data_IF_113493530357
#
_entry.id   IF_113493530357
#
_cell.length_a   1.000
_cell.length_b   1.000
_cell.length_c   1.000
_cell.angle_alpha   90.00
_cell.angle_beta   90.00
_cell.angle_gamma   90.00
#
_symmetry.space_group_name_H-M   'P 1'
#
loop_
_entity.id
_entity.type
_entity.pdbx_description
1 polymer ?
#
# COMPACT_ATOMS: atom_id res chain seq x y z
N UNK A 1 -9.86 24.32 1.83
CA UNK A 1 -10.50 23.17 2.23
C UNK A 1 -10.11 21.99 1.30
N UNK A 2 -9.68 21.18 1.61
CA UNK A 2 -9.14 19.94 1.21
C UNK A 2 -10.34 18.94 0.60
N UNK A 3 -10.42 18.76 -0.65
CA UNK A 3 -11.48 18.02 -1.65
C UNK A 3 -11.37 16.73 -0.64
N UNK A 4 -12.14 15.73 -0.99
CA UNK A 4 -12.01 14.28 -0.48
C UNK A 4 -11.40 13.38 -1.60
N UNK A 5 -10.90 12.84 -1.56
CA UNK A 5 -9.86 12.02 -2.32
C UNK A 5 -10.24 11.75 -3.43
N UNK A 6 -10.24 11.72 -4.50
CA UNK A 6 -10.96 10.95 -5.79
C UNK A 6 -10.70 9.39 -5.66
N UNK A 7 -12.27 9.10 -6.07
CA UNK A 7 -12.52 7.55 -5.69
C UNK A 7 -11.58 6.78 -6.37
N UNK A 8 -10.69 6.79 -7.04
CA UNK A 8 -10.04 6.43 -7.97
C UNK A 8 -8.76 5.88 -7.57
N UNK A 9 -8.26 7.44 -6.60
CA UNK A 9 -7.14 7.69 -5.66
C UNK A 9 -7.16 6.65 -4.44
N UNK A 10 -8.35 6.05 -3.97
CA UNK A 10 -8.54 5.84 -2.58
C UNK A 10 -7.54 4.67 -1.90
N UNK A 11 -7.39 4.09 -3.27
CA UNK A 11 -6.34 2.19 -3.15
C UNK A 11 -5.20 2.70 -2.84
N UNK A 12 -4.87 4.03 -3.36
CA UNK A 12 -3.38 4.79 -2.33
C UNK A 12 -2.79 4.78 -0.89
N UNK A 13 -4.07 4.40 -0.28
CA UNK A 13 -3.84 4.52 0.89
C UNK A 13 -3.25 3.18 1.56
N UNK A 14 -3.42 2.42 0.50
CA UNK A 14 -2.22 1.14 0.82
C UNK A 14 -1.36 1.38 0.83
N UNK A 15 -0.64 2.17 0.46
CA UNK A 15 1.16 2.81 0.38
C UNK A 15 1.35 3.42 1.09
N UNK A 16 0.62 3.87 2.41
CA UNK A 16 1.03 4.25 4.15
C UNK A 16 1.14 3.22 4.99
N UNK A 17 0.63 2.18 4.76
CA UNK A 17 0.74 0.84 5.41
C UNK A 17 1.96 0.49 5.11
N UNK A 18 2.65 0.30 4.22
CA UNK A 18 3.63 0.06 3.74
C UNK A 18 5.17 -0.07 4.52
N UNK A 19 5.40 1.19 4.34
CA UNK A 19 6.59 2.18 5.26
C UNK A 19 7.26 1.47 6.77
N UNK A 20 5.91 1.21 7.64
CA UNK A 20 6.17 0.26 8.57
C UNK A 20 6.28 -0.96 8.99
N UNK A 21 5.90 -1.75 8.49
CA UNK A 21 5.96 -3.09 8.14
C UNK A 21 7.51 -3.39 7.12
N UNK A 22 7.25 -2.82 6.13
CA UNK A 22 9.02 -2.81 5.24
C UNK A 22 9.99 -2.79 5.93
N UNK A 23 9.69 -0.99 6.68
CA UNK A 23 11.24 -0.61 7.59
C UNK A 23 11.47 -1.81 8.55
N UNK A 24 10.13 -2.83 9.07
CA UNK A 24 10.81 -3.50 10.18
C UNK A 24 10.89 -4.73 9.38
N UNK A 25 10.78 -5.24 8.40
CA UNK A 25 11.63 -6.44 7.50
C UNK A 25 13.11 -5.88 7.23
N UNK A 26 13.09 -4.44 6.56
CA UNK A 26 14.56 -4.07 6.64
C UNK A 26 15.63 -3.87 7.81
N UNK A 27 14.86 -3.83 8.98
CA UNK A 27 15.47 -3.78 10.37
C UNK A 27 15.90 -4.85 10.94
N UNK A 28 15.09 -6.21 10.81
CA UNK A 28 15.16 -7.58 11.27
C UNK A 28 16.03 -8.05 9.92
N UNK A 29 16.27 -7.53 8.63
CA UNK A 29 17.32 -8.01 8.02
C UNK A 29 18.97 -7.50 8.41
N UNK A 30 19.01 -6.19 8.73
CA UNK A 30 20.29 -5.65 9.21
C UNK A 30 20.64 -5.91 10.48
N UNK A 31 19.93 -6.63 11.62
CA UNK A 31 19.84 -6.31 12.52
C UNK A 31 20.46 -8.47 13.32
N UNK A 32 20.89 -8.68 14.24
CA UNK A 32 20.95 -9.41 14.52
C UNK A 32 20.42 -10.08 16.16
N UNK A 33 19.97 -11.39 16.41
CA UNK A 33 19.49 -11.35 18.02
C UNK A 33 17.95 -11.58 18.22
N UNK A 34 17.87 -11.39 19.06
CA UNK A 34 16.28 -11.35 19.65
C UNK A 34 15.23 -10.02 18.98
N UNK A 35 14.46 -10.64 18.82
CA UNK A 35 13.41 -8.85 18.72
C UNK A 35 13.63 -7.86 19.82
N UNK A 36 13.91 -6.45 19.33
CA UNK A 36 13.97 -5.58 20.03
C UNK A 36 13.01 -4.64 20.21
N UNK A 37 12.85 -3.90 21.18
CA UNK A 37 11.54 -2.91 21.47
C UNK A 37 11.21 -2.20 20.04
N UNK A 38 12.32 -1.78 19.08
CA UNK A 38 12.34 -1.03 18.27
C UNK A 38 11.49 -2.05 17.47
N UNK A 39 11.61 -3.31 16.98
CA UNK A 39 10.90 -4.23 15.89
C UNK A 39 9.47 -4.47 16.67
N UNK A 40 9.30 -4.30 17.35
CA UNK A 40 8.32 -4.72 18.26
C UNK A 40 7.30 -3.12 18.03
N UNK A 41 7.64 -1.93 18.50
CA UNK A 41 7.34 -0.79 17.57
C UNK A 41 6.69 -0.71 16.21
N UNK A 42 7.68 -1.43 15.05
CA UNK A 42 7.09 -1.35 13.98
C UNK A 42 6.55 -2.25 13.53
N UNK A 43 6.17 -3.35 14.59
CA UNK A 43 5.07 -4.56 13.85
C UNK A 43 4.30 -3.87 14.72
N UNK A 44 3.75 -3.25 15.55
CA UNK A 44 2.67 -3.01 16.74
C UNK A 44 1.91 -1.68 15.83
N UNK A 45 3.23 -0.74 15.12
CA UNK A 45 2.47 0.05 14.34
C UNK A 45 1.80 0.01 12.94
N UNK A 46 2.16 -1.85 12.42
CA UNK A 46 2.00 -1.93 10.85
C UNK A 46 0.76 -2.89 11.24
N UNK A 47 0.56 -3.33 12.26
CA UNK A 47 -0.61 -3.57 12.91
C UNK A 47 -1.65 -3.18 13.03
N UNK A 48 -1.48 -2.05 13.66
CA UNK A 48 -2.49 -0.50 13.90
C UNK A 48 -2.87 0.02 12.54
N UNK A 49 -2.08 -0.08 11.32
CA UNK A 49 -2.34 0.50 10.38
C UNK A 49 -3.12 -0.94 9.05
N UNK A 50 -2.69 -1.89 9.64
CA UNK A 50 -3.37 -3.17 8.67
C UNK A 50 -4.95 -2.81 9.36
N UNK A 51 -4.85 -2.90 10.71
CA UNK A 51 -6.62 -2.54 10.95
C UNK A 51 -7.39 -1.24 10.45
N UNK A 52 -6.51 0.03 10.62
CA UNK A 52 -7.04 1.06 9.91
C UNK A 52 -7.84 0.63 8.46
N UNK A 53 -7.01 0.18 7.54
CA UNK A 53 -7.29 -0.30 6.49
C UNK A 53 -8.09 -1.34 6.16
N UNK A 54 -8.72 -2.26 7.26
CA UNK A 54 -9.39 -3.14 7.17
C UNK A 54 -10.28 -2.95 7.38
N UNK A 55 -10.41 -1.60 8.59
CA UNK A 55 -11.74 -0.81 8.55
C UNK A 55 -12.09 -0.05 7.95
N UNK A 56 -11.42 0.72 6.59
CA UNK A 56 -11.88 1.89 5.11
C UNK A 56 -11.62 0.69 4.24
N UNK A 57 -11.20 -0.54 4.44
CA UNK A 57 -11.77 -1.51 3.35
C UNK A 57 -12.75 -1.13 2.65
N UNK A 58 -14.11 -1.48 3.30
CA UNK A 58 -15.85 -1.15 2.67
C UNK A 58 -16.03 0.03 1.79
N UNK A 59 -15.16 1.14 2.64
CA UNK A 59 -14.96 2.48 2.00
C UNK A 59 -14.47 2.91 0.41
N UNK A 60 -13.14 1.97 0.87
CA UNK A 60 -12.25 1.86 -0.58
C UNK A 60 -12.97 0.50 -1.37
N UNK A 61 -13.67 0.02 -1.27
CA UNK A 61 -14.43 -0.84 -2.29
C UNK A 61 -15.26 -0.49 -2.72
N UNK A 62 -15.96 0.64 -2.14
CA UNK A 62 -17.25 0.93 -2.89
C UNK A 62 -16.77 1.29 -4.86
N UNK A 63 -15.58 1.33 -4.92
CA UNK A 63 -15.38 1.54 -6.46
C UNK A 63 -15.05 0.19 -7.20
N UNK A 64 -14.81 0.15 -8.09
CA UNK A 64 -14.79 -0.92 -9.21
C UNK A 64 -13.41 -1.37 -9.11
N UNK A 65 -12.55 -2.29 -9.60
CA UNK A 65 -11.17 -2.82 -9.27
C UNK A 65 -10.70 -1.87 -9.86
N UNK A 66 -9.47 -1.29 -9.89
CA UNK A 66 -8.78 -0.40 -10.30
C UNK A 66 -7.34 -1.33 -10.18
N UNK A 67 -5.98 -0.88 -11.09
CA UNK A 67 -4.68 -1.12 -11.25
C UNK A 67 -4.16 -0.26 -9.73
N UNK A 68 -4.59 0.55 -8.98
CA UNK A 68 -3.63 1.19 -7.61
C UNK A 68 -4.33 0.16 -6.67
N UNK A 69 -4.95 -0.94 -6.70
CA UNK A 69 -5.53 -1.37 -5.72
C UNK A 69 -4.08 -2.84 -5.54
N UNK A 70 -2.93 -2.49 -6.62
CA UNK A 70 -1.47 -3.14 -6.10
C UNK A 70 -0.99 -2.08 -5.00
N UNK A 71 -1.57 -1.22 -4.56
CA UNK A 71 -0.78 -0.48 -3.65
C UNK A 71 -0.60 -0.56 -2.15
N UNK A 72 -1.55 -1.81 -1.97
CA UNK A 72 -1.67 -2.35 -0.84
C UNK A 72 -1.02 -3.82 -1.05
N UNK A 73 -0.24 -4.59 -2.18
CA UNK A 73 0.35 -5.57 -1.90
C UNK A 73 2.19 -5.98 -1.28
N UNK A 74 2.43 -4.56 -1.13
CA UNK A 74 3.94 -4.05 -0.49
C UNK A 74 3.79 -4.51 1.18
N UNK A 75 2.42 -3.80 1.90
CA UNK A 75 2.13 -4.14 3.17
C UNK A 75 1.52 -4.87 3.24
N UNK A 76 0.71 -5.68 2.70
CA UNK A 76 0.30 -6.87 2.90
C UNK A 76 1.21 -7.73 3.16
N UNK A 77 2.01 -7.80 1.93
CA UNK A 77 3.62 -9.30 2.34
C UNK A 77 4.55 -8.98 3.42
N UNK A 78 4.71 -7.79 3.50
CA UNK A 78 5.96 -6.97 4.18
C UNK A 78 5.19 -7.54 5.98
N UNK A 79 3.95 -7.32 6.02
CA UNK A 79 3.15 -7.80 7.90
C UNK A 79 4.17 -8.81 8.00
N UNK A 80 3.48 -10.21 7.21
CA UNK A 80 3.89 -11.55 7.30
C UNK A 80 5.15 -11.87 7.57
N UNK A 81 5.98 -11.46 6.33
CA UNK A 81 7.49 -11.59 5.79
C UNK A 81 8.24 -10.73 7.74
N UNK A 82 7.58 -9.74 8.23
CA UNK A 82 8.45 -9.29 9.22
C UNK A 82 8.18 -10.26 10.54
N UNK A 83 6.91 -10.76 10.73
CA UNK A 83 6.28 -11.47 11.82
C UNK A 83 7.11 -12.82 11.69
N UNK A 84 7.87 -13.59 10.71
CA UNK A 84 8.04 -15.06 9.86
C UNK A 84 9.42 -14.82 10.59
N UNK A 85 9.79 -13.22 10.46
CA UNK A 85 11.33 -12.72 10.85
C UNK A 85 11.76 -12.52 12.34
N UNK A 86 10.70 -12.38 13.29
CA UNK A 86 10.71 -12.41 14.46
C UNK A 86 10.36 -13.44 15.38
N UNK A 87 9.59 -14.54 14.89
CA UNK A 87 9.32 -15.54 15.53
C UNK A 87 10.61 -16.59 15.48
N UNK A 88 11.27 -16.49 13.62
CA UNK A 88 12.78 -16.97 13.69
C UNK A 88 13.77 -16.71 14.85
N UNK A 89 13.26 -16.09 15.24
CA UNK A 89 14.60 -14.49 16.66
C UNK A 89 13.99 -14.84 17.41
N UNK A 90 12.96 -16.03 17.75
CA UNK A 90 12.51 -15.98 19.44
C UNK A 90 11.48 -15.36 19.66
N UNK A 91 10.67 -14.72 18.99
CA UNK A 91 9.75 -13.58 19.27
C UNK A 91 8.40 -15.05 19.71
N UNK A 92 7.89 -14.74 20.90
CA UNK A 92 7.08 -16.12 21.51
C UNK A 92 5.79 -15.84 21.76
N UNK A 93 4.80 -16.61 21.87
CA UNK A 93 3.68 -16.16 21.90
C UNK A 93 2.00 -15.92 21.00
N UNK A 94 1.62 -15.01 21.19
CA UNK A 94 0.39 -14.89 19.93
C UNK A 94 0.90 -14.83 18.80
N UNK A 95 2.17 -14.46 18.47
CA UNK A 95 2.89 -14.06 17.19
C UNK A 95 2.62 -15.95 16.39
N UNK A 96 3.04 -16.95 17.46
CA UNK A 96 2.92 -18.12 17.01
C UNK A 96 2.14 -18.80 16.38
N UNK A 97 0.74 -18.27 16.51
CA UNK A 97 -0.39 -18.92 16.24
C UNK A 97 -1.23 -17.98 14.69
N UNK A 98 -0.48 -15.82 14.64
CA UNK A 98 -1.34 -15.00 14.01
C UNK A 98 -0.53 -15.34 13.06
N UNK A 99 1.17 -15.81 12.56
CA UNK A 99 1.86 -15.86 11.57
C UNK A 99 1.46 -16.92 10.36
N UNK A 100 0.95 -17.87 11.17
CA UNK A 100 0.47 -19.04 9.66
C UNK A 100 -0.65 -18.04 9.24
N UNK A 101 -2.25 -17.38 10.12
CA UNK A 101 -3.04 -17.03 9.74
C UNK A 101 -2.82 -16.06 8.76
N UNK A 102 -2.08 -14.71 9.31
CA UNK A 102 -1.31 -13.53 8.52
C UNK A 102 -1.25 -13.90 7.14
N UNK A 103 -0.28 -14.85 6.72
CA UNK A 103 0.81 -15.37 5.80
C UNK A 103 -0.49 -15.75 4.47
N UNK A 104 -1.36 -16.54 4.99
CA UNK A 104 -2.35 -17.62 4.23
C UNK A 104 -3.26 -16.26 3.83
N UNK A 105 -3.72 -15.00 4.59
CA UNK A 105 -4.30 -14.14 4.50
C UNK A 105 -3.91 -13.22 3.53
N UNK A 106 -2.57 -13.27 3.30
CA UNK A 106 -1.69 -12.27 2.22
C UNK A 106 -1.41 -12.60 1.19
N UNK A 107 -1.62 -14.04 1.31
CA UNK A 107 -1.41 -14.83 -0.38
C UNK A 107 -2.70 -15.33 -1.13
N UNK A 108 -3.72 -15.37 -0.08
CA UNK A 108 -5.36 -15.04 -0.77
C UNK A 108 -5.23 -13.38 -0.68
N UNK A 109 -4.88 -12.23 -0.73
CA UNK A 109 -5.18 -11.28 -0.95
C UNK A 109 -4.57 -10.79 -2.34
N UNK A 110 -3.18 -11.54 -2.47
CA UNK A 110 -2.31 -11.15 -3.52
C UNK A 110 -3.23 -12.11 -4.60
N UNK A 111 -3.35 -13.49 -4.32
CA UNK A 111 -4.38 -14.18 -5.44
C UNK A 111 -5.05 -13.07 -6.32
N UNK A 112 -6.13 -13.09 -5.02
CA UNK A 112 -7.97 -12.11 -5.63
C UNK A 112 -6.82 -10.95 -6.28
N UNK A 113 -5.73 -9.55 -6.19
CA UNK A 113 -5.45 -9.07 -7.29
C UNK A 113 -5.00 -9.37 -8.43
N UNK A 114 -4.27 -10.57 -8.28
CA UNK A 114 -3.81 -11.45 -9.68
C UNK A 114 -5.08 -11.62 -9.88
N UNK A 115 -5.97 -12.28 -10.24
CA UNK A 115 -7.20 -12.82 -10.85
C UNK A 115 -7.79 -11.67 -11.47
N UNK A 116 -8.22 -10.69 -10.69
CA UNK A 116 -8.72 -9.25 -11.01
C UNK A 116 -7.98 -8.75 -11.83
N UNK A 117 -6.66 -8.40 -11.76
CA UNK A 117 -5.71 -8.02 -12.65
C UNK A 117 -5.63 -8.50 -14.15
N UNK A 118 -5.67 -10.32 -14.60
CA UNK A 118 -6.16 -10.99 -15.52
C UNK A 118 -7.72 -10.69 -15.96
N UNK A 119 -8.66 -10.54 -15.31
CA UNK A 119 -9.82 -10.29 -15.81
C UNK A 119 -10.10 -9.24 -16.70
N UNK A 120 -9.39 -7.89 -16.11
CA UNK A 120 -8.73 -6.60 -16.69
C UNK A 120 -7.92 -6.77 -17.88
N UNK A 121 -6.76 -7.62 -17.95
CA UNK A 121 -6.02 -7.73 -19.13
C UNK A 121 -7.07 -8.06 -20.12
N UNK A 122 -7.86 -9.40 -20.24
CA UNK A 122 -8.62 -10.44 -20.74
C UNK A 122 -10.05 -9.31 -21.60
N UNK A 123 -10.55 -8.23 -20.94
CA UNK A 123 -11.28 -7.06 -20.80
C UNK A 123 -10.53 -5.86 -21.66
N UNK A 124 -9.08 -5.96 -22.05
CA UNK A 124 -8.60 -4.61 -22.51
C UNK A 124 -8.86 -3.45 -22.11
N UNK A 125 -9.07 -3.27 -20.79
CA UNK A 125 -9.61 -2.38 -19.85
C UNK A 125 -8.42 -1.82 -18.95
N UNK A 126 -7.18 -2.41 -18.79
CA UNK A 126 -5.89 -2.01 -17.99
C UNK A 126 -5.27 -1.13 -18.38
N UNK A 127 -5.42 -0.69 -19.17
CA UNK A 127 -4.77 1.07 -19.60
C UNK A 127 -6.03 1.82 -19.64
N UNK A 128 -6.26 3.21 -19.12
CA UNK A 128 -7.07 4.28 -19.06
C UNK A 128 -6.72 4.41 -20.69
N UNK A 129 -7.42 5.16 -21.71
CA UNK A 129 -7.34 5.68 -23.39
C UNK A 129 -6.27 6.65 -22.22
N UNK A 130 -5.55 7.01 -23.30
CA UNK A 130 -4.00 7.67 -23.07
C UNK A 130 -4.68 9.32 -23.02
N UNK A 131 -5.16 10.03 -22.03
CA UNK A 131 -5.36 11.02 -21.45
C UNK A 131 -5.17 11.84 -20.62
N UNK A 132 -4.49 12.88 -20.81
CA UNK A 132 -4.20 13.85 -20.38
C UNK A 132 -2.29 13.50 -20.02
N UNK A 133 -1.37 13.44 -20.59
CA UNK A 133 -0.68 14.19 -20.40
C UNK A 133 -0.51 15.43 -20.13
N UNK A 134 -0.13 15.96 -18.95
CA UNK A 134 -0.36 17.14 -18.36
C UNK A 134 -0.39 18.04 -18.94
N UNK A 135 -1.93 18.89 -18.99
CA UNK A 135 -1.85 20.33 -19.22
C UNK A 135 -0.51 21.14 -18.25
N UNK A 136 0.68 20.77 -18.62
CA UNK A 136 1.62 21.30 -17.41
C UNK A 136 2.18 22.37 -18.46
N UNK A 137 1.73 22.52 -19.76
CA UNK A 137 2.58 23.11 -20.88
C UNK A 137 1.65 24.57 -21.11
N UNK A 138 0.81 24.73 -20.78
CA UNK A 138 0.05 26.29 -20.01
C UNK A 138 0.73 26.98 -19.41
N UNK A 139 2.06 27.06 -19.39
CA UNK A 139 2.50 28.31 -19.13
C UNK A 139 1.65 29.20 -19.28
N UNK A 140 1.16 30.37 -18.50
CA UNK A 140 0.44 31.84 -19.36
C UNK A 140 1.70 32.68 -19.86
N UNK A 141 2.10 32.41 -21.32
CA UNK A 141 2.89 33.33 -21.77
C UNK A 141 2.54 34.79 -21.53
N UNK A 142 3.83 35.17 -20.77
CA UNK A 142 3.77 36.78 -20.97
C UNK A 142 2.97 37.63 -21.84
N UNK A 143 1.94 38.26 -21.33
CA UNK A 143 1.38 39.22 -22.24
C UNK A 143 2.22 40.51 -22.22
N UNK A 144 3.15 41.20 -22.68
CA UNK A 144 3.43 41.94 -23.08
C UNK A 144 3.22 43.23 -22.31
N UNK A 145 3.97 44.02 -21.71
CA UNK A 145 3.96 44.94 -21.20
C UNK A 145 4.04 46.15 -22.77
N UNK A 146 3.22 46.57 -22.98
CA UNK A 146 3.13 47.80 -24.02
C UNK A 146 4.15 48.97 -23.25
N UNK A 147 4.78 49.20 -24.87
CA UNK A 147 5.56 50.46 -24.63
C UNK A 147 4.15 51.66 -24.59
N UNK A 148 4.70 52.57 -24.15
CA UNK A 148 4.69 54.18 -24.99
C UNK A 148 3.17 54.84 -24.50
N UNK A 149 3.59 55.70 -23.07
CA UNK A 149 3.18 57.20 -23.44
C UNK A 149 3.85 57.86 -22.21
#
# INVERSE_FOLDING_TARGET
MHGALPPALRPLLGVQFAPPVVAGVAYMSLTTGAPDIFAMFLLGYGLYQALLLFRLLPWIRKQAFVPCYWAFSFGVTALPTMAIRMLERGAAGPLESAVPVAFIVANLIIGVLVIKTVELVLRGSLLPPAAVAVDATRAPAASRIERGS
#
